data_IF_000994724525
#
_entry.id   IF_000994724525
#
_cell.length_a   1.000
_cell.length_b   1.000
_cell.length_c   1.000
_cell.angle_alpha   90.00
_cell.angle_beta   90.00
_cell.angle_gamma   90.00
#
_symmetry.space_group_name_H-M   'P 1'
#
loop_
_entity.id
_entity.type
_entity.pdbx_description
1 polymer ?
2 non-polymer ?
3 water ?
#
# COMPACT_ATOMS: atom_id res chain seq x y z
N UNK A 3 -9.29 -18.95 -3.30
CA UNK A 3 -9.21 -17.53 -2.95
C UNK A 3 -7.83 -16.93 -3.21
N UNK A 4 -7.79 -15.70 -3.79
CA UNK A 4 -6.57 -14.95 -4.09
C UNK A 4 -5.84 -14.58 -2.78
N UNK A 5 -4.61 -15.08 -2.62
CA UNK A 5 -3.78 -14.83 -1.43
C UNK A 5 -2.34 -14.58 -1.86
N UNK A 6 -1.60 -13.78 -1.07
CA UNK A 6 -0.20 -13.45 -1.27
C UNK A 6 0.46 -13.67 0.09
N UNK A 7 1.05 -14.84 0.32
CA UNK A 7 1.66 -15.12 1.64
C UNK A 7 3.15 -14.86 1.57
N UNK A 8 3.65 -13.97 2.42
CA UNK A 8 5.05 -13.55 2.47
C UNK A 8 5.81 -14.16 3.63
N UNK A 9 7.15 -14.09 3.58
CA UNK A 9 8.06 -14.52 4.64
C UNK A 9 9.52 -14.22 4.27
N UNK A 10 10.39 -14.32 5.27
CA UNK A 10 11.84 -14.18 5.11
C UNK A 10 12.57 -12.94 5.56
N UNK A 11 11.92 -12.05 6.28
CA UNK A 11 12.62 -10.84 6.74
C UNK A 11 13.61 -11.06 7.88
N UNK A 12 14.29 -10.00 8.27
CA UNK A 12 15.22 -10.12 9.36
C UNK A 12 16.26 -9.03 9.35
N UNK A 13 17.23 -9.16 10.26
CA UNK A 13 18.34 -8.23 10.45
C UNK A 13 19.56 -8.90 9.93
N UNK A 14 20.28 -8.23 9.06
CA UNK A 14 21.51 -8.77 8.47
C UNK A 14 22.57 -7.67 8.45
N UNK A 15 23.84 -8.05 8.44
CA UNK A 15 24.91 -7.07 8.36
C UNK A 15 25.11 -6.55 6.92
N UNK A 16 25.65 -5.33 6.73
CA UNK A 16 25.94 -4.88 5.36
C UNK A 16 26.84 -5.91 4.67
N UNK A 17 26.57 -6.16 3.39
CA UNK A 17 27.28 -7.16 2.60
C UNK A 17 26.62 -8.52 2.67
N UNK A 18 25.65 -8.66 3.57
CA UNK A 18 24.93 -9.92 3.79
C UNK A 18 23.86 -10.27 2.76
N UNK A 19 23.15 -11.37 3.02
CA UNK A 19 22.12 -11.91 2.14
C UNK A 19 20.88 -12.31 2.90
N UNK A 20 19.73 -12.20 2.25
CA UNK A 20 18.46 -12.61 2.83
C UNK A 20 17.62 -12.99 1.63
N UNK A 21 16.69 -13.90 1.85
CA UNK A 21 15.78 -14.30 0.79
C UNK A 21 14.36 -14.10 1.30
N UNK A 22 13.55 -13.40 0.48
CA UNK A 22 12.14 -13.19 0.75
C UNK A 22 11.37 -14.13 -0.13
N UNK A 23 10.20 -14.57 0.33
CA UNK A 23 9.34 -15.38 -0.51
C UNK A 23 7.94 -14.83 -0.52
N UNK A 24 7.25 -15.12 -1.60
CA UNK A 24 5.86 -14.77 -1.75
C UNK A 24 5.14 -15.85 -2.49
N UNK A 25 4.16 -16.45 -1.84
CA UNK A 25 3.35 -17.53 -2.42
C UNK A 25 2.03 -16.93 -2.82
N UNK A 26 1.75 -16.99 -4.14
CA UNK A 26 0.57 -16.48 -4.79
C UNK A 26 -0.39 -17.64 -5.04
N UNK A 27 -1.59 -17.59 -4.44
CA UNK A 27 -2.60 -18.62 -4.63
C UNK A 27 -3.82 -18.06 -5.35
N UNK A 28 -4.56 -18.93 -6.03
CA UNK A 28 -5.80 -18.57 -6.72
C UNK A 28 -5.71 -17.73 -7.99
N UNK A 29 -4.50 -17.48 -8.49
CA UNK A 29 -4.33 -16.72 -9.74
C UNK A 29 -4.51 -17.68 -10.91
N UNK A 30 -5.57 -17.49 -11.71
CA UNK A 30 -5.82 -18.34 -12.87
C UNK A 30 -5.72 -17.58 -14.20
N UNK A 31 -5.51 -16.26 -14.18
CA UNK A 31 -5.32 -15.61 -15.46
C UNK A 31 -3.81 -15.68 -15.76
N UNK A 32 -3.43 -15.86 -17.01
CA UNK A 32 -2.01 -15.97 -17.36
C UNK A 32 -1.30 -14.61 -17.27
N UNK A 33 -2.04 -13.51 -17.39
CA UNK A 33 -1.46 -12.18 -17.46
C UNK A 33 -1.09 -11.40 -16.19
N UNK A 34 -1.06 -12.04 -15.04
CA UNK A 34 -0.62 -11.30 -13.87
C UNK A 34 0.92 -11.08 -13.81
N UNK A 35 1.32 -10.17 -12.96
CA UNK A 35 2.73 -9.87 -12.71
C UNK A 35 2.82 -9.91 -11.19
N UNK A 36 3.97 -10.32 -10.65
CA UNK A 36 4.17 -10.44 -9.20
C UNK A 36 5.54 -9.91 -8.88
N UNK A 37 5.69 -9.36 -7.71
CA UNK A 37 7.01 -8.88 -7.33
C UNK A 37 6.97 -8.16 -6.02
N UNK A 38 7.92 -7.24 -5.86
CA UNK A 38 8.02 -6.50 -4.61
C UNK A 38 8.17 -5.04 -4.81
N UNK A 39 7.70 -4.30 -3.80
CA UNK A 39 8.03 -2.88 -3.64
C UNK A 39 8.44 -2.71 -2.20
N UNK A 40 9.05 -1.57 -1.85
CA UNK A 40 9.49 -1.43 -0.47
C UNK A 40 9.20 -0.02 0.01
N UNK A 41 9.21 0.15 1.33
CA UNK A 41 8.98 1.43 1.97
C UNK A 41 10.09 1.59 2.97
N UNK A 42 11.15 2.34 2.59
CA UNK A 42 12.30 2.62 3.45
C UNK A 42 11.99 3.71 4.47
N UNK A 43 12.55 3.65 5.69
CA UNK A 43 12.24 4.69 6.69
C UNK A 43 12.49 6.09 6.17
N UNK A 44 11.48 6.95 6.32
CA UNK A 44 11.50 8.34 5.87
C UNK A 44 11.50 8.53 4.36
N UNK A 45 11.23 7.46 3.61
CA UNK A 45 11.23 7.57 2.14
C UNK A 45 9.91 7.18 1.52
N UNK A 46 9.68 7.65 0.31
CA UNK A 46 8.49 7.28 -0.46
C UNK A 46 8.68 5.83 -0.92
N UNK A 47 7.57 5.12 -1.22
CA UNK A 47 7.61 3.76 -1.72
C UNK A 47 8.47 3.69 -2.97
N UNK A 48 9.12 2.55 -3.17
CA UNK A 48 9.98 2.34 -4.32
C UNK A 48 9.76 0.91 -4.78
N UNK A 49 9.61 0.74 -6.10
CA UNK A 49 9.47 -0.61 -6.67
C UNK A 49 10.80 -1.34 -6.58
N UNK A 50 10.78 -2.65 -6.43
CA UNK A 50 12.02 -3.44 -6.34
C UNK A 50 12.20 -4.37 -7.55
N UNK A 51 11.22 -5.23 -7.79
CA UNK A 51 11.30 -6.20 -8.86
C UNK A 51 9.92 -6.70 -9.27
N UNK A 52 9.86 -7.29 -10.45
CA UNK A 52 8.63 -7.78 -11.02
C UNK A 52 8.92 -8.92 -11.98
N UNK A 53 8.08 -9.93 -11.98
CA UNK A 53 8.17 -11.04 -12.93
C UNK A 53 6.79 -11.12 -13.58
N UNK A 54 6.73 -11.14 -14.91
CA UNK A 54 5.45 -11.23 -15.61
C UNK A 54 5.16 -12.71 -15.81
N UNK A 55 3.96 -13.18 -15.41
CA UNK A 55 3.60 -14.59 -15.54
C UNK A 55 3.70 -15.07 -16.97
N UNK A 56 3.29 -14.20 -17.93
CA UNK A 56 3.41 -14.44 -19.37
C UNK A 56 4.90 -14.21 -19.68
N UNK A 57 5.57 -15.18 -20.32
CA UNK A 57 7.00 -15.19 -20.70
C UNK A 57 8.06 -15.33 -19.60
N UNK A 58 7.68 -15.07 -18.35
CA UNK A 58 8.59 -15.15 -17.21
C UNK A 58 9.66 -14.07 -17.18
N UNK A 59 9.45 -12.97 -17.93
CA UNK A 59 10.35 -11.82 -18.01
C UNK A 59 10.51 -11.14 -16.66
N UNK A 60 11.76 -10.78 -16.29
CA UNK A 60 12.09 -10.20 -14.98
C UNK A 60 12.58 -8.73 -15.08
N UNK A 61 12.05 -7.86 -14.21
CA UNK A 61 12.34 -6.44 -14.23
C UNK A 61 12.82 -6.00 -12.86
N UNK A 62 13.84 -5.14 -12.82
CA UNK A 62 14.41 -4.67 -11.55
C UNK A 62 14.53 -3.19 -11.52
N UNK A 63 14.34 -2.60 -10.34
CA UNK A 63 14.60 -1.18 -10.15
C UNK A 63 16.12 -0.98 -10.33
N UNK A 64 16.54 0.17 -10.86
CA UNK A 64 17.96 0.47 -11.05
C UNK A 64 18.79 0.34 -9.77
N UNK A 65 18.21 0.70 -8.61
CA UNK A 65 18.91 0.64 -7.31
C UNK A 65 19.25 -0.79 -6.86
N UNK A 66 18.65 -1.84 -7.46
CA UNK A 66 18.89 -3.22 -7.00
C UNK A 66 19.29 -4.19 -8.13
N UNK A 67 19.33 -3.73 -9.38
CA UNK A 67 19.54 -4.57 -10.56
C UNK A 67 20.69 -5.56 -10.55
N UNK A 68 21.83 -5.19 -9.99
CA UNK A 68 22.97 -6.11 -10.03
C UNK A 68 23.13 -6.89 -8.74
N UNK A 69 22.30 -6.63 -7.75
CA UNK A 69 22.45 -7.27 -6.44
C UNK A 69 21.34 -8.20 -6.10
N UNK A 70 20.14 -7.95 -6.63
CA UNK A 70 18.99 -8.78 -6.27
C UNK A 70 18.60 -9.68 -7.43
N UNK A 71 18.10 -10.87 -7.09
CA UNK A 71 17.65 -11.82 -8.09
C UNK A 71 16.31 -12.38 -7.70
N UNK A 72 15.39 -12.39 -8.66
CA UNK A 72 14.08 -12.98 -8.48
C UNK A 72 14.04 -14.30 -9.20
N UNK A 73 13.33 -15.27 -8.62
CA UNK A 73 13.15 -16.59 -9.22
C UNK A 73 11.80 -17.10 -8.81
N UNK A 74 11.34 -18.18 -9.44
CA UNK A 74 10.04 -18.77 -9.15
C UNK A 74 10.16 -20.23 -8.92
N UNK A 75 9.27 -20.78 -8.10
CA UNK A 75 9.09 -22.20 -7.91
C UNK A 75 7.64 -22.50 -8.31
N UNK A 76 7.49 -23.21 -9.44
CA UNK A 76 6.21 -23.66 -10.02
C UNK A 76 5.50 -24.65 -9.10
N UNK A 78 6.06 -24.29 -4.79
CA UNK A 78 4.70 -24.36 -5.29
C UNK A 78 4.06 -22.96 -5.25
N UNK A 79 3.82 -22.35 -6.45
CA UNK A 79 3.26 -21.01 -6.66
C UNK A 79 3.99 -19.92 -5.86
N UNK A 80 5.31 -20.01 -5.79
CA UNK A 80 6.10 -19.08 -5.00
C UNK A 80 7.11 -18.34 -5.83
N UNK A 81 7.33 -17.07 -5.49
CA UNK A 81 8.37 -16.27 -6.10
C UNK A 81 9.34 -15.89 -4.99
N UNK A 82 10.62 -15.78 -5.34
CA UNK A 82 11.65 -15.51 -4.36
C UNK A 82 12.43 -14.32 -4.77
N UNK A 83 12.80 -13.50 -3.79
CA UNK A 83 13.69 -12.36 -3.97
C UNK A 83 14.94 -12.65 -3.15
N UNK A 84 16.02 -12.96 -3.83
CA UNK A 84 17.33 -13.22 -3.23
C UNK A 84 18.03 -11.90 -3.19
N UNK A 85 18.31 -11.42 -2.00
CA UNK A 85 19.00 -10.15 -1.84
C UNK A 85 20.42 -10.43 -1.41
N UNK A 86 21.38 -9.85 -2.11
CA UNK A 86 22.79 -10.05 -1.81
C UNK A 86 23.49 -8.71 -1.75
N UNK A 87 24.74 -8.67 -1.20
CA UNK A 87 25.51 -7.43 -1.06
C UNK A 87 24.60 -6.34 -0.48
N UNK A 88 23.88 -6.71 0.56
CA UNK A 88 22.92 -5.82 1.19
C UNK A 88 23.56 -4.56 1.73
N UNK A 89 22.89 -3.43 1.52
CA UNK A 89 23.40 -2.12 1.98
C UNK A 89 22.43 -1.56 3.01
N UNK A 90 22.90 -0.68 3.93
CA UNK A 90 21.96 -0.05 4.88
C UNK A 90 20.76 0.59 4.18
N UNK A 91 20.95 1.19 2.97
CA UNK A 91 19.85 1.80 2.21
C UNK A 91 18.79 0.80 1.74
N UNK A 92 19.08 -0.53 1.81
CA UNK A 92 18.07 -1.54 1.48
C UNK A 92 17.13 -1.77 2.66
N UNK A 93 17.41 -1.15 3.83
CA UNK A 93 16.53 -1.32 4.99
C UNK A 93 15.15 -0.78 4.68
N UNK A 94 14.10 -1.60 4.83
CA UNK A 94 12.73 -1.20 4.50
C UNK A 94 11.78 -2.26 4.86
N UNK A 95 10.50 -1.90 4.81
CA UNK A 95 9.41 -2.85 4.82
C UNK A 95 9.23 -3.28 3.33
N UNK A 96 9.33 -4.58 3.03
CA UNK A 96 9.17 -5.11 1.66
C UNK A 96 7.78 -5.73 1.53
N UNK A 97 7.05 -5.39 0.47
CA UNK A 97 5.68 -5.89 0.26
C UNK A 97 5.58 -6.72 -0.97
N UNK A 98 4.94 -7.91 -0.86
CA UNK A 98 4.74 -8.68 -2.06
C UNK A 98 3.53 -8.05 -2.72
N UNK A 99 3.58 -7.99 -4.04
CA UNK A 99 2.52 -7.37 -4.82
C UNK A 99 2.25 -8.15 -6.08
N UNK A 100 1.03 -8.02 -6.60
CA UNK A 100 0.67 -8.64 -7.87
C UNK A 100 -0.27 -7.72 -8.60
N UNK A 101 -0.15 -7.62 -9.92
CA UNK A 101 -1.10 -6.78 -10.63
C UNK A 101 -1.42 -7.40 -11.95
N UNK A 102 -2.29 -6.78 -12.71
CA UNK A 102 -2.75 -7.32 -13.97
C UNK A 102 -1.74 -7.09 -15.10
N UNK A 103 -0.55 -7.67 -14.94
CA UNK A 103 0.54 -7.65 -15.92
C UNK A 103 1.17 -6.30 -16.18
N UNK A 104 1.07 -5.42 -15.21
CA UNK A 104 1.54 -4.06 -15.34
C UNK A 104 2.90 -3.77 -14.75
N UNK A 105 3.30 -4.49 -13.63
CA UNK A 105 4.54 -4.19 -12.91
C UNK A 105 4.47 -2.72 -12.47
N UNK A 106 3.25 -2.23 -12.14
CA UNK A 106 3.00 -0.83 -11.81
C UNK A 106 3.88 -0.22 -10.76
N UNK A 107 4.25 -1.01 -9.73
CA UNK A 107 5.10 -0.48 -8.68
C UNK A 107 6.54 -0.19 -9.15
N UNK A 108 6.91 -0.56 -10.39
CA UNK A 108 8.25 -0.25 -10.89
C UNK A 108 8.29 1.15 -11.52
N UNK A 109 7.11 1.78 -11.69
CA UNK A 109 7.10 3.14 -12.20
C UNK A 109 7.57 4.05 -11.01
N UNK A 110 8.02 5.26 -11.29
CA UNK A 110 8.46 6.19 -10.22
C UNK A 110 7.33 6.35 -9.19
N UNK A 111 7.67 6.24 -7.92
CA UNK A 111 6.70 6.38 -6.84
C UNK A 111 6.29 5.06 -6.21
N UNK A 112 6.63 3.93 -6.86
CA UNK A 112 6.38 2.57 -6.35
C UNK A 112 4.95 2.25 -5.95
N UNK A 113 3.99 2.87 -6.63
CA UNK A 113 2.57 2.65 -6.28
C UNK A 113 1.95 1.49 -7.04
N UNK A 114 1.40 0.50 -6.33
CA UNK A 114 0.68 -0.58 -7.03
C UNK A 114 -0.61 0.07 -7.60
N UNK A 115 -0.95 -0.27 -8.84
CA UNK A 115 -2.21 0.19 -9.44
C UNK A 115 -2.84 -1.02 -10.05
N UNK A 116 -4.17 -1.22 -9.88
CA UNK A 116 -4.92 -2.34 -10.48
C UNK A 116 -4.26 -3.66 -10.08
N UNK A 117 -4.01 -3.77 -8.79
CA UNK A 117 -3.32 -4.94 -8.30
C UNK A 117 -3.77 -5.39 -6.94
N UNK A 118 -2.79 -5.78 -6.14
CA UNK A 118 -2.97 -6.33 -4.79
C UNK A 118 -1.63 -6.36 -4.14
N UNK A 119 -1.63 -6.35 -2.81
CA UNK A 119 -0.38 -6.43 -2.06
C UNK A 119 -0.65 -7.07 -0.72
N UNK A 120 0.35 -7.75 -0.18
CA UNK A 120 0.22 -8.42 1.10
C UNK A 120 0.73 -7.56 2.22
N UNK A 121 1.01 -8.20 3.35
CA UNK A 121 1.51 -7.51 4.53
C UNK A 121 3.00 -7.29 4.35
N UNK A 122 3.53 -6.26 4.96
CA UNK A 122 4.95 -6.00 4.81
C UNK A 122 5.83 -6.94 5.61
N UNK A 123 7.09 -7.07 5.19
CA UNK A 123 8.10 -7.88 5.92
C UNK A 123 9.29 -6.96 6.09
N UNK A 124 9.78 -6.84 7.32
CA UNK A 124 10.89 -5.95 7.60
C UNK A 124 12.22 -6.58 7.23
N UNK A 125 13.04 -5.83 6.54
CA UNK A 125 14.41 -6.20 6.20
C UNK A 125 15.30 -5.06 6.73
N UNK A 126 16.19 -5.36 7.70
CA UNK A 126 17.08 -4.35 8.27
C UNK A 126 18.50 -4.74 8.00
N UNK A 127 19.26 -3.80 7.44
CA UNK A 127 20.66 -4.03 7.12
C UNK A 127 21.42 -3.07 7.98
N UNK A 128 22.09 -3.61 8.98
CA UNK A 128 22.74 -2.76 9.97
C UNK A 128 23.88 -3.45 10.66
N UNK A 129 24.83 -2.67 11.17
CA UNK A 129 25.95 -3.17 11.99
C UNK A 129 25.39 -3.75 13.31
N UNK A 130 24.15 -3.33 13.71
CA UNK A 130 23.48 -3.86 14.91
C UNK A 130 23.29 -5.38 14.81
N UNK A 131 23.18 -5.92 13.58
CA UNK A 131 23.02 -7.35 13.30
C UNK A 131 24.18 -8.21 13.81
N UNK A 132 25.39 -7.64 13.92
CA UNK A 132 26.56 -8.38 14.39
C UNK A 132 26.51 -8.61 15.92
N UNK A 133 25.54 -7.99 16.62
CA UNK A 133 25.40 -8.05 18.10
C UNK A 133 24.42 -9.14 18.66
N UNK A 134 23.98 -10.09 17.83
CA UNK A 134 23.06 -11.18 18.22
C UNK A 134 23.65 -12.10 19.28
N UNK B 5 -4.53 8.15 -11.57
CA UNK B 5 -3.95 8.76 -10.39
C UNK B 5 -4.96 9.00 -9.27
N UNK B 6 -4.47 8.89 -8.02
CA UNK B 6 -5.21 9.04 -6.78
C UNK B 6 -4.47 10.08 -5.93
N UNK B 7 -4.60 11.34 -6.35
CA UNK B 7 -3.94 12.48 -5.71
C UNK B 7 -4.63 12.84 -4.42
N UNK B 8 -3.85 12.88 -3.31
CA UNK B 8 -4.39 13.18 -1.98
C UNK B 8 -4.04 14.57 -1.54
N UNK B 9 -4.97 15.25 -0.83
CA UNK B 9 -4.71 16.58 -0.26
C UNK B 9 -5.61 16.82 0.95
N UNK B 10 -5.23 17.75 1.84
CA UNK B 10 -6.05 18.09 2.99
C UNK B 10 -5.53 17.78 4.37
N UNK B 11 -4.36 17.16 4.45
CA UNK B 11 -3.80 16.81 5.75
C UNK B 11 -3.28 17.97 6.57
N UNK B 12 -2.83 17.67 7.76
CA UNK B 12 -2.32 18.70 8.64
C UNK B 12 -2.36 18.30 10.09
N UNK B 13 -2.04 19.27 10.96
CA UNK B 13 -2.01 19.09 12.40
C UNK B 13 -3.23 19.79 12.93
N UNK B 14 -4.01 19.10 13.74
CA UNK B 14 -5.23 19.68 14.32
C UNK B 14 -5.30 19.26 15.78
N UNK B 15 -5.98 20.03 16.60
CA UNK B 15 -6.17 19.68 18.00
C UNK B 15 -7.25 18.60 18.17
N UNK B 16 -7.20 17.80 19.27
CA UNK B 16 -8.29 16.84 19.50
C UNK B 16 -9.62 17.58 19.53
N UNK B 17 -10.64 16.97 18.93
CA UNK B 17 -11.96 17.55 18.81
C UNK B 17 -12.13 18.34 17.53
N UNK B 18 -11.02 18.55 16.80
CA UNK B 18 -10.99 19.32 15.58
C UNK B 18 -11.50 18.59 14.34
N UNK B 19 -11.38 19.27 13.17
CA UNK B 19 -11.88 18.79 11.89
C UNK B 19 -10.88 19.00 10.79
N UNK B 20 -10.90 18.13 9.81
CA UNK B 20 -10.05 18.25 8.63
C UNK B 20 -10.83 17.57 7.52
N UNK B 21 -10.62 18.01 6.30
CA UNK B 21 -11.24 17.36 5.16
C UNK B 21 -10.16 16.93 4.20
N UNK B 22 -10.18 15.64 3.84
CA UNK B 22 -9.24 15.09 2.89
C UNK B 22 -9.95 14.97 1.58
N UNK B 23 -9.18 15.06 0.49
CA UNK B 23 -9.77 14.86 -0.83
C UNK B 23 -8.93 13.90 -1.61
N UNK B 24 -9.57 13.17 -2.47
CA UNK B 24 -8.86 12.30 -3.35
C UNK B 24 -9.42 12.39 -4.75
N UNK B 25 -8.52 12.48 -5.73
CA UNK B 25 -8.90 12.61 -7.16
C UNK B 25 -9.13 11.21 -7.69
N UNK B 26 -10.22 11.00 -8.41
CA UNK B 26 -10.60 9.69 -8.89
C UNK B 26 -10.43 9.53 -10.39
N UNK B 28 -10.15 8.55 -13.66
CA UNK B 28 -10.71 8.72 -15.00
C UNK B 28 -11.16 7.41 -15.61
N UNK B 29 -12.19 6.80 -15.00
CA UNK B 29 -12.80 5.51 -15.36
C UNK B 29 -14.05 5.66 -16.21
N UNK B 30 -14.48 4.54 -16.81
CA UNK B 30 -15.69 4.45 -17.63
C UNK B 30 -16.68 3.44 -17.04
N UNK B 31 -16.17 2.44 -16.29
CA UNK B 31 -17.03 1.42 -15.67
C UNK B 31 -17.65 1.86 -14.36
N UNK B 32 -18.73 1.18 -13.95
CA UNK B 32 -19.46 1.41 -12.71
C UNK B 32 -19.14 0.30 -11.69
N UNK B 33 -17.94 -0.31 -11.78
CA UNK B 33 -17.56 -1.38 -10.84
C UNK B 33 -16.64 -0.92 -9.76
N UNK B 34 -16.12 0.33 -9.82
CA UNK B 34 -15.12 0.75 -8.85
C UNK B 34 -15.60 1.24 -7.49
N UNK B 35 -14.70 1.28 -6.53
CA UNK B 35 -14.96 1.74 -5.16
C UNK B 35 -13.75 2.54 -4.84
N UNK B 36 -13.92 3.58 -4.06
CA UNK B 36 -12.83 4.48 -3.70
C UNK B 36 -12.93 4.81 -2.23
N UNK B 37 -11.82 5.05 -1.59
CA UNK B 37 -11.88 5.40 -0.20
C UNK B 37 -10.53 5.59 0.40
N UNK B 38 -10.47 5.38 1.71
CA UNK B 38 -9.22 5.59 2.41
C UNK B 38 -8.88 4.46 3.34
N UNK B 39 -7.60 4.26 3.52
CA UNK B 39 -7.07 3.43 4.59
C UNK B 39 -6.01 4.27 5.26
N UNK B 40 -5.55 3.86 6.45
CA UNK B 40 -4.54 4.70 7.12
C UNK B 40 -3.46 3.81 7.69
N UNK B 41 -2.30 4.40 7.95
CA UNK B 41 -1.18 3.72 8.54
C UNK B 41 -0.74 4.59 9.72
N UNK B 42 -1.14 4.21 10.93
CA UNK B 42 -0.86 4.91 12.19
C UNK B 42 0.51 4.50 12.71
N UNK B 43 1.22 5.42 13.39
CA UNK B 43 2.56 5.06 13.92
C UNK B 43 2.53 3.80 14.79
N UNK B 44 3.39 2.84 14.46
CA UNK B 44 3.50 1.55 15.16
C UNK B 44 2.35 0.60 14.93
N UNK B 45 1.48 0.89 13.96
CA UNK B 45 0.32 0.04 13.69
C UNK B 45 0.26 -0.49 12.28
N UNK B 46 -0.40 -1.64 12.09
CA UNK B 46 -0.61 -2.15 10.74
C UNK B 46 -1.68 -1.27 10.06
N UNK B 47 -1.75 -1.32 8.73
CA UNK B 47 -2.74 -0.56 7.99
C UNK B 47 -4.12 -0.93 8.46
N UNK B 48 -5.02 0.05 8.49
CA UNK B 48 -6.41 -0.11 8.91
C UNK B 48 -7.27 0.62 7.89
N UNK B 49 -8.37 0.01 7.49
CA UNK B 49 -9.30 0.62 6.53
C UNK B 49 -10.06 1.74 7.24
N UNK B 50 -10.45 2.77 6.50
CA UNK B 50 -11.19 3.90 7.10
C UNK B 50 -12.59 4.00 6.51
N UNK B 51 -12.67 4.13 5.17
CA UNK B 51 -13.98 4.31 4.53
C UNK B 51 -13.91 3.92 3.07
N UNK B 52 -15.08 3.70 2.49
CA UNK B 52 -15.22 3.29 1.12
C UNK B 52 -16.57 3.74 0.58
N UNK B 53 -16.59 4.19 -0.67
CA UNK B 53 -17.83 4.54 -1.35
C UNK B 53 -17.82 3.72 -2.64
N UNK B 54 -18.91 3.00 -2.90
CA UNK B 54 -19.00 2.18 -4.12
C UNK B 54 -19.62 3.05 -5.22
N UNK B 55 -18.99 3.10 -6.41
CA UNK B 55 -19.51 3.91 -7.52
C UNK B 55 -20.93 3.51 -7.89
N UNK B 56 -21.22 2.20 -7.87
CA UNK B 56 -22.55 1.63 -8.08
C UNK B 56 -23.31 1.91 -6.78
N UNK B 57 -24.49 2.55 -6.88
CA UNK B 57 -25.39 2.93 -5.77
C UNK B 57 -24.95 4.07 -4.83
N UNK B 58 -23.67 4.39 -4.82
CA UNK B 58 -23.13 5.44 -3.95
C UNK B 58 -23.12 5.11 -2.47
N UNK B 59 -23.23 3.81 -2.15
CA UNK B 59 -23.23 3.29 -0.78
C UNK B 59 -21.93 3.55 -0.08
N UNK B 60 -21.98 3.94 1.21
CA UNK B 60 -20.79 4.26 2.00
C UNK B 60 -20.57 3.28 3.16
N UNK B 61 -19.31 2.88 3.37
CA UNK B 61 -18.90 1.93 4.39
C UNK B 61 -17.81 2.54 5.23
N UNK B 62 -17.88 2.34 6.53
CA UNK B 62 -16.90 2.93 7.46
C UNK B 62 -16.38 1.91 8.40
N UNK B 63 -15.11 2.01 8.77
CA UNK B 63 -14.55 1.17 9.81
C UNK B 63 -15.28 1.54 11.13
N UNK B 64 -15.44 0.56 12.02
CA UNK B 64 -16.12 0.80 13.30
C UNK B 64 -15.48 1.93 14.13
N UNK B 65 -14.14 2.08 14.04
CA UNK B 65 -13.43 3.12 14.78
C UNK B 65 -13.75 4.55 14.33
N UNK B 66 -14.39 4.75 13.15
CA UNK B 66 -14.66 6.11 12.64
C UNK B 66 -16.12 6.37 12.22
N UNK B 67 -16.97 5.35 12.31
CA UNK B 67 -18.34 5.38 11.80
C UNK B 67 -19.23 6.56 12.17
N UNK B 68 -19.13 7.06 13.39
CA UNK B 68 -20.03 8.16 13.75
C UNK B 68 -19.35 9.52 13.65
N UNK B 69 -18.08 9.56 13.30
CA UNK B 69 -17.33 10.81 13.29
C UNK B 69 -16.94 11.25 11.93
N UNK B 70 -16.76 10.30 11.01
CA UNK B 70 -16.27 10.66 9.68
C UNK B 70 -17.39 10.53 8.65
N UNK B 71 -17.36 11.40 7.64
CA UNK B 71 -18.33 11.37 6.57
C UNK B 71 -17.65 11.46 5.23
N UNK B 72 -18.06 10.60 4.30
CA UNK B 72 -17.56 10.64 2.93
C UNK B 72 -18.60 11.24 2.04
N UNK B 73 -18.15 11.98 1.03
CA UNK B 73 -19.03 12.55 -0.01
C UNK B 73 -18.27 12.62 -1.31
N UNK B 74 -18.94 12.94 -2.41
CA UNK B 74 -18.26 13.04 -3.69
C UNK B 74 -18.75 14.21 -4.52
N UNK B 75 -17.85 14.74 -5.35
CA UNK B 75 -18.11 15.81 -6.32
C UNK B 75 -17.88 15.16 -7.68
N UNK B 76 -18.97 14.68 -8.30
CA UNK B 76 -18.97 13.96 -9.59
C UNK B 76 -18.26 14.73 -10.71
N UNK B 77 -18.55 16.05 -10.84
CA UNK B 77 -18.00 16.96 -11.85
C UNK B 77 -16.47 16.99 -11.89
N UNK B 78 -15.83 17.07 -10.71
CA UNK B 78 -14.38 17.14 -10.56
C UNK B 78 -13.72 15.79 -10.18
N UNK B 79 -14.49 14.67 -10.29
CA UNK B 79 -14.03 13.29 -10.00
C UNK B 79 -13.30 13.21 -8.66
N UNK B 80 -13.88 13.83 -7.64
CA UNK B 80 -13.25 13.89 -6.32
C UNK B 80 -14.15 13.30 -5.25
N UNK B 81 -13.52 12.62 -4.30
CA UNK B 81 -14.20 12.10 -3.12
C UNK B 81 -13.61 12.80 -1.93
N UNK B 82 -14.44 13.04 -0.91
CA UNK B 82 -14.00 13.78 0.26
C UNK B 82 -14.26 12.98 1.50
N UNK B 83 -13.32 13.05 2.44
CA UNK B 83 -13.45 12.46 3.77
C UNK B 83 -13.45 13.62 4.77
N UNK B 84 -14.61 13.92 5.33
CA UNK B 84 -14.76 14.95 6.34
C UNK B 84 -14.53 14.27 7.67
N UNK B 85 -13.50 14.69 8.38
CA UNK B 85 -13.18 14.11 9.67
C UNK B 85 -13.55 15.11 10.71
N UNK B 86 -14.30 14.66 11.72
CA UNK B 86 -14.71 15.53 12.81
C UNK B 86 -14.47 14.84 14.12
N UNK B 87 -14.54 15.60 15.26
CA UNK B 87 -14.29 15.05 16.60
C UNK B 87 -13.01 14.20 16.57
N UNK B 88 -11.99 14.75 15.94
CA UNK B 88 -10.72 14.05 15.79
C UNK B 88 -10.08 13.70 17.11
N UNK B 89 -9.52 12.49 17.20
CA UNK B 89 -8.88 11.98 18.43
C UNK B 89 -7.39 11.73 18.15
N UNK B 90 -6.52 11.76 19.18
CA UNK B 90 -5.10 11.45 18.94
C UNK B 90 -4.91 10.12 18.21
N UNK B 91 -5.77 9.11 18.50
CA UNK B 91 -5.65 7.80 17.84
C UNK B 91 -5.95 7.85 16.33
N UNK B 92 -6.52 8.96 15.83
CA UNK B 92 -6.73 9.13 14.39
C UNK B 92 -5.44 9.54 13.69
N UNK B 93 -4.37 9.86 14.44
CA UNK B 93 -3.09 10.27 13.83
C UNK B 93 -2.54 9.16 12.95
N UNK B 94 -2.29 9.47 11.65
CA UNK B 94 -1.79 8.48 10.70
C UNK B 94 -1.53 9.11 9.38
N UNK B 95 -0.90 8.36 8.49
CA UNK B 95 -0.84 8.69 7.08
C UNK B 95 -2.16 8.12 6.50
N UNK B 96 -2.97 8.95 5.82
CA UNK B 96 -4.21 8.49 5.20
C UNK B 96 -3.95 8.37 3.75
N UNK B 97 -4.24 7.20 3.19
CA UNK B 97 -4.01 6.94 1.78
C UNK B 97 -5.27 6.81 0.99
N UNK B 98 -5.32 7.44 -0.17
CA UNK B 98 -6.49 7.24 -0.98
C UNK B 98 -6.30 5.93 -1.72
N UNK B 99 -7.38 5.22 -1.91
CA UNK B 99 -7.31 3.91 -2.55
C UNK B 99 -8.53 3.68 -3.40
N UNK B 100 -8.40 2.80 -4.38
CA UNK B 100 -9.53 2.43 -5.21
C UNK B 100 -9.43 0.96 -5.58
N UNK B 101 -10.54 0.26 -5.67
CA UNK B 101 -10.49 -1.11 -6.13
C UNK B 101 -11.73 -1.44 -6.92
N UNK B 102 -11.81 -2.63 -7.47
CA UNK B 102 -12.91 -3.04 -8.31
C UNK B 102 -14.16 -3.42 -7.51
N UNK B 103 -14.75 -2.45 -6.81
CA UNK B 103 -15.99 -2.63 -6.03
C UNK B 103 -15.88 -3.52 -4.83
N UNK B 104 -14.65 -3.71 -4.33
CA UNK B 104 -14.43 -4.61 -3.21
C UNK B 104 -14.37 -3.96 -1.84
N UNK B 105 -13.89 -2.67 -1.76
CA UNK B 105 -13.67 -1.99 -0.47
C UNK B 105 -12.72 -2.88 0.35
N UNK B 106 -11.77 -3.58 -0.33
CA UNK B 106 -10.86 -4.55 0.28
C UNK B 106 -10.08 -4.09 1.49
N UNK B 107 -9.70 -2.80 1.52
CA UNK B 107 -8.96 -2.26 2.67
C UNK B 107 -9.82 -2.21 3.96
N UNK B 108 -11.14 -2.49 3.85
CA UNK B 108 -12.03 -2.53 5.02
C UNK B 108 -12.17 -3.94 5.61
N UNK B 109 -11.61 -4.96 4.93
CA UNK B 109 -11.60 -6.32 5.48
C UNK B 109 -10.60 -6.27 6.67
N UNK B 110 -10.77 -7.14 7.66
CA UNK B 110 -9.87 -7.20 8.83
C UNK B 110 -9.52 -8.64 9.20
N UNK B 113 -3.78 -10.24 5.78
CA UNK B 113 -4.73 -10.26 4.67
C UNK B 113 -4.31 -9.38 3.48
N UNK B 114 -4.70 -9.81 2.25
CA UNK B 114 -4.39 -9.11 1.00
C UNK B 114 -5.34 -7.98 0.67
N UNK B 115 -4.80 -6.85 0.21
CA UNK B 115 -5.65 -5.73 -0.17
C UNK B 115 -5.55 -5.54 -1.65
N UNK B 116 -6.67 -5.24 -2.31
CA UNK B 116 -6.70 -5.13 -3.75
C UNK B 116 -6.83 -3.71 -4.22
N UNK B 117 -6.53 -3.51 -5.52
CA UNK B 117 -6.72 -2.27 -6.21
C UNK B 117 -5.47 -1.44 -6.32
N UNK B 118 -5.60 -0.15 -5.97
CA UNK B 118 -4.53 0.83 -6.11
C UNK B 118 -4.24 1.53 -4.80
N UNK B 119 -2.94 1.58 -4.42
CA UNK B 119 -2.46 2.23 -3.17
C UNK B 119 -1.98 3.63 -3.61
N UNK B 120 -2.88 4.62 -3.47
CA UNK B 120 -2.63 5.98 -3.96
C UNK B 120 -1.76 6.82 -3.04
N UNK B 121 -1.84 8.13 -3.25
CA UNK B 121 -1.07 9.10 -2.45
C UNK B 121 -1.55 9.16 -1.03
N UNK B 122 -0.63 9.48 -0.15
CA UNK B 122 -0.90 9.60 1.26
C UNK B 122 -0.86 11.02 1.71
N UNK B 123 -1.45 11.25 2.85
CA UNK B 123 -1.46 12.56 3.47
C UNK B 123 -1.41 12.39 4.97
N UNK B 124 -0.55 13.16 5.63
CA UNK B 124 -0.40 13.04 7.07
C UNK B 124 -1.50 13.79 7.78
N UNK B 125 -2.11 13.14 8.75
CA UNK B 125 -3.10 13.74 9.64
C UNK B 125 -2.59 13.53 11.06
N UNK B 126 -2.29 14.62 11.77
CA UNK B 126 -1.82 14.53 13.16
C UNK B 126 -2.80 15.24 14.05
N UNK B 127 -3.24 14.54 15.08
CA UNK B 127 -4.21 15.09 16.02
C UNK B 127 -3.47 15.15 17.33
N UNK B 128 -3.14 16.34 17.78
CA UNK B 128 -2.31 16.48 18.96
C UNK B 128 -2.50 17.82 19.61
N UNK B 129 -2.21 17.88 20.92
CA UNK B 129 -2.17 19.13 21.69
C UNK B 129 -1.07 20.05 21.14
N UNK B 130 -0.06 19.47 20.43
CA UNK B 130 1.03 20.24 19.82
C UNK B 130 0.45 21.26 18.80
N UNK B 131 -0.71 20.94 18.19
CA UNK B 131 -1.40 21.81 17.22
C UNK B 131 -1.79 23.18 17.78
N UNK B 132 -2.03 23.28 19.10
CA UNK B 132 -2.43 24.54 19.75
C UNK B 132 -1.24 25.52 19.87
N UNK B 133 0.00 25.07 19.55
CA UNK B 133 1.24 25.85 19.65
C UNK B 133 1.64 26.64 18.35
N UNK B 134 0.61 26.92 17.50
CA UNK B 134 0.59 27.69 16.25
C UNK B 134 1.07 26.99 14.98
#
# INVERSE_FOLDING_TARGET
>A
MAEVQLQASGGGLVQPGGSLRLSCTASGFTDDYYAIGWFRQAPGKEREGVSCITNFDGGTYYADSVKSRFTMSRDNAKNTVYLQMNSLKPEDTAVYYCAADKGLCSWLRAGGKVTFGSWGQGTQVTVSSAAALEHHHHHHHHH
>B
MAEVQLQASGGGLVQPGGSLRLSCTASGFTDDYYAIGWFRQAPGKEREGVSCITNFDGGTYYADSVKSRFTMSRDNAKNTVYLQMNSLKPEDTAVYYCAADKGLCSWLRAGGKVTFGSWGQGTQVTVSSAAALEHHHHHHHHH
#
